data_IF_104784933904
#
_entry.id   IF_104784933904
#
_cell.length_a   1.000
_cell.length_b   1.000
_cell.length_c   1.000
_cell.angle_alpha   90.00
_cell.angle_beta   90.00
_cell.angle_gamma   90.00
#
_symmetry.space_group_name_H-M   'P 1'
#
loop_
_entity.id
_entity.type
_entity.pdbx_description
1 polymer ?
#
# COMPACT_ATOMS: atom_id res chain seq x y z
N UNK A 1 -33.15 38.75 -36.89
CA UNK A 1 -31.90 39.28 -35.75
C UNK A 1 -31.94 38.61 -34.81
N UNK A 2 -31.40 37.92 -33.99
CA UNK A 2 -30.73 37.69 -33.17
C UNK A 2 -31.76 36.83 -32.23
N UNK A 3 -31.45 35.55 -31.56
CA UNK A 3 -30.00 35.37 -31.37
C UNK A 3 -30.55 33.47 -30.44
N UNK A 4 -29.56 32.62 -31.28
CA UNK A 4 -29.31 31.10 -30.21
C UNK A 4 -28.34 31.26 -29.30
N UNK A 5 -28.92 31.58 -28.04
CA UNK A 5 -27.97 31.29 -27.41
C UNK A 5 -27.83 29.85 -26.01
N UNK A 6 -27.59 28.85 -26.91
CA UNK A 6 -27.21 27.79 -26.72
C UNK A 6 -25.81 27.76 -25.25
N UNK A 7 -25.92 28.13 -24.27
CA UNK A 7 -25.23 28.03 -23.47
C UNK A 7 -24.01 26.90 -23.19
N UNK A 8 -23.05 26.68 -24.32
CA UNK A 8 -22.02 26.13 -23.19
C UNK A 8 -21.26 26.13 -22.13
N UNK A 9 -21.04 25.12 -21.66
CA UNK A 9 -21.01 24.96 -20.71
C UNK A 9 -19.64 24.74 -20.46
N UNK A 10 -18.61 25.80 -19.78
CA UNK A 10 -16.88 25.52 -19.98
C UNK A 10 -16.80 24.26 -19.12
N UNK A 11 -15.44 23.86 -20.11
CA UNK A 11 -15.14 22.52 -20.29
C UNK A 11 -14.68 21.81 -18.20
N UNK A 12 -14.14 23.41 -17.99
CA UNK A 12 -13.42 23.24 -16.38
C UNK A 12 -14.69 23.37 -15.32
N UNK A 13 -15.27 23.21 -15.33
CA UNK A 13 -16.71 22.82 -14.64
C UNK A 13 -16.67 21.58 -14.39
N UNK A 14 -17.00 20.89 -16.05
CA UNK A 14 -17.11 19.31 -16.24
C UNK A 14 -16.28 18.79 -15.26
N UNK A 15 -14.76 19.23 -15.36
CA UNK A 15 -13.91 18.59 -15.33
C UNK A 15 -13.71 18.19 -13.52
N UNK A 16 -14.42 19.42 -12.95
CA UNK A 16 -14.59 19.61 -11.49
C UNK A 16 -15.61 18.87 -10.78
N UNK A 17 -16.53 18.98 -11.82
CA UNK A 17 -17.92 18.30 -11.05
C UNK A 17 -17.47 16.45 -11.11
N UNK A 18 -16.56 16.06 -11.93
CA UNK A 18 -16.48 14.83 -12.05
C UNK A 18 -15.43 14.13 -11.64
N UNK A 19 -14.14 15.29 -10.83
CA UNK A 19 -13.29 15.19 -9.65
C UNK A 19 -14.05 14.89 -8.67
N UNK A 20 -14.83 15.26 -8.49
CA UNK A 20 -15.27 15.69 -7.19
C UNK A 20 -16.75 14.31 -7.12
N UNK A 21 -17.14 14.14 -8.06
CA UNK A 21 -17.85 12.65 -7.92
C UNK A 21 -17.13 11.66 -7.67
N UNK A 22 -16.07 11.26 -8.33
CA UNK A 22 -15.15 10.43 -7.98
C UNK A 22 -14.33 10.00 -6.56
N UNK A 23 -14.02 11.51 -6.17
CA UNK A 23 -13.60 11.77 -4.56
C UNK A 23 -14.82 10.85 -3.92
N UNK A 24 -15.68 11.39 -4.01
CA UNK A 24 -17.10 11.35 -2.85
C UNK A 24 -17.50 9.80 -3.27
N UNK A 25 -17.47 8.83 -4.15
CA UNK A 25 -17.59 8.25 -4.59
C UNK A 25 -16.10 6.79 -3.65
N UNK A 26 -15.35 7.03 -4.01
CA UNK A 26 -13.70 6.72 -2.86
C UNK A 26 -14.09 6.57 -1.73
N UNK A 27 -14.70 7.78 -1.19
CA UNK A 27 -14.81 7.85 0.40
C UNK A 27 -16.33 7.15 0.80
N UNK A 28 -17.12 6.90 -0.19
CA UNK A 28 -18.38 6.60 0.16
C UNK A 28 -18.17 5.19 0.25
N UNK A 29 -17.32 4.49 -1.24
CA UNK A 29 -16.65 2.87 -1.06
C UNK A 29 -15.53 2.72 0.61
N UNK A 30 -14.67 3.88 1.23
CA UNK A 30 -14.11 3.98 2.66
C UNK A 30 -14.87 3.22 3.14
N UNK A 31 -16.08 3.88 3.49
CA UNK A 31 -16.76 4.25 4.53
C UNK A 31 -17.75 3.12 4.85
N UNK A 32 -17.86 2.18 3.69
CA UNK A 32 -18.69 0.82 3.40
C UNK A 32 -18.01 -0.33 3.62
N UNK A 33 -16.60 -0.03 3.66
CA UNK A 33 -15.88 -1.42 4.14
C UNK A 33 -15.41 -0.82 5.72
N UNK A 34 -15.02 -0.04 5.93
CA UNK A 34 -14.96 0.40 7.44
C UNK A 34 -16.60 0.06 8.33
N UNK A 35 -17.80 -0.09 7.66
CA UNK A 35 -19.03 -0.04 8.65
C UNK A 35 -18.90 -1.75 8.69
N UNK A 36 -18.30 -2.50 7.68
CA UNK A 36 -18.14 -3.96 7.76
C UNK A 36 -17.28 -4.50 8.72
N UNK A 37 -16.79 -3.96 9.34
CA UNK A 37 -16.27 -4.49 10.37
C UNK A 37 -16.67 -5.37 11.55
N UNK A 38 -16.20 -6.96 11.21
CA UNK A 38 -16.29 -7.61 12.00
C UNK A 38 -15.44 -7.28 13.21
N UNK A 39 -16.23 -8.00 14.42
CA UNK A 39 -15.59 -7.89 15.74
C UNK A 39 -14.40 -8.28 15.97
N UNK A 40 -14.07 -9.04 14.93
CA UNK A 40 -12.36 -9.44 14.69
C UNK A 40 -11.66 -8.45 13.83
N UNK A 41 -11.92 -7.87 13.11
CA UNK A 41 -11.31 -6.54 12.37
C UNK A 41 -10.59 -5.58 13.42
N UNK A 42 -11.72 -5.12 14.78
CA UNK A 42 -11.80 -4.25 15.67
C UNK A 42 -10.70 -4.89 16.62
N UNK A 43 -10.54 -5.60 16.88
CA UNK A 43 -9.49 -6.65 17.48
C UNK A 43 -8.04 -6.37 16.67
N UNK A 44 -8.40 -6.96 15.87
CA UNK A 44 -6.78 -6.49 14.43
C UNK A 44 -6.23 -5.35 14.59
N UNK A 45 -7.42 -4.53 14.42
CA UNK A 45 -7.25 -2.56 14.42
C UNK A 45 -6.40 -2.68 15.74
N UNK A 46 -6.47 -2.42 16.83
CA UNK A 46 -6.26 -2.20 18.25
C UNK A 46 -5.05 -3.11 18.12
N UNK A 47 -5.02 -4.77 17.71
CA UNK A 47 -3.53 -4.96 17.60
C UNK A 47 -2.72 -4.57 17.09
N UNK A 48 -2.30 -3.86 16.15
CA UNK A 48 -1.78 -3.36 15.22
C UNK A 48 -1.59 -1.91 15.48
N UNK A 49 -2.33 -1.10 16.34
CA UNK A 49 -2.05 -0.24 17.02
C UNK A 49 -1.30 -0.31 18.09
N UNK A 50 -1.73 -1.24 19.20
CA UNK A 50 -0.39 -1.68 20.62
C UNK A 50 0.16 -2.37 19.68
N UNK A 51 0.84 -2.77 18.77
CA UNK A 51 2.05 -3.19 17.96
C UNK A 51 2.97 -2.23 17.90
N UNK A 52 2.62 -0.77 17.02
CA UNK A 52 3.03 0.29 16.59
C UNK A 52 3.50 1.02 17.65
N UNK A 53 2.70 1.24 18.76
CA UNK A 53 3.12 2.06 20.34
C UNK A 53 3.66 1.72 21.26
N UNK A 54 5.21 1.96 21.50
CA UNK A 54 6.07 1.27 22.62
C UNK A 54 5.45 1.42 23.87
N UNK A 55 4.21 2.14 23.92
CA UNK A 55 3.13 2.44 25.56
C UNK A 55 3.36 0.68 25.43
N UNK A 56 2.84 -0.13 24.89
CA UNK A 56 2.93 -1.63 25.17
C UNK A 56 4.03 -2.29 25.88
N UNK A 57 5.17 -1.69 26.09
CA UNK A 57 6.53 -2.39 26.18
C UNK A 57 6.80 -1.50 27.64
N UNK A 58 6.02 -0.77 27.94
CA UNK A 58 6.54 0.14 29.20
C UNK A 58 5.00 -0.52 30.07
N UNK A 59 3.87 -0.44 29.50
CA UNK A 59 3.22 -1.21 29.97
C UNK A 59 3.49 -2.89 30.93
N UNK A 60 4.34 -3.57 30.34
CA UNK A 60 4.69 -5.12 30.51
C UNK A 60 5.84 -4.40 31.46
N UNK A 61 6.90 -3.49 31.58
CA UNK A 61 8.13 -3.52 32.03
C UNK A 61 7.38 -2.92 33.19
N UNK A 62 6.33 -2.48 33.49
CA UNK A 62 5.97 -1.76 34.86
C UNK A 62 5.11 -2.87 35.48
N UNK A 63 4.46 -3.84 34.74
CA UNK A 63 3.81 -4.71 35.29
C UNK A 63 4.97 -5.77 36.13
N UNK A 64 5.56 -6.37 35.59
CA UNK A 64 6.54 -7.27 35.43
C UNK A 64 7.31 -6.74 37.07
N UNK A 65 8.12 -5.46 36.83
CA UNK A 65 8.38 -4.65 37.66
C UNK A 65 8.00 -4.31 39.09
N UNK A 66 6.63 -4.28 39.23
CA UNK A 66 5.32 -4.59 39.91
C UNK A 66 5.30 -5.73 41.25
N UNK A 67 5.30 -7.12 39.68
CA UNK A 67 4.79 -7.82 40.20
C UNK A 67 6.57 -8.68 40.89
N UNK A 68 7.57 -8.44 40.65
CA UNK A 68 8.68 -8.75 41.13
C UNK A 68 9.03 -7.77 42.50
N UNK A 69 8.47 -6.21 42.15
CA UNK A 69 8.77 -5.72 43.74
C UNK A 69 7.60 -6.24 44.74
N UNK A 70 6.75 -6.43 44.37
CA UNK A 70 5.66 -7.19 45.16
C UNK A 70 5.76 -8.78 45.73
N UNK A 71 6.57 -9.33 45.19
CA UNK A 71 6.80 -10.55 45.79
C UNK A 71 8.09 -11.29 46.52
N UNK A 72 9.33 -9.73 46.10
CA UNK A 72 10.59 -9.31 47.07
C UNK A 72 9.86 -9.08 48.79
N UNK A 73 9.00 -8.19 48.44
CA UNK A 73 8.67 -7.43 49.90
C UNK A 73 7.80 -8.49 50.78
N UNK A 74 7.02 -9.30 50.09
CA UNK A 74 6.40 -10.65 50.60
C UNK A 74 7.18 -11.59 51.32
N UNK A 75 8.29 -11.95 50.55
CA UNK A 75 9.33 -12.36 51.40
C UNK A 75 8.62 -14.11 51.51
N UNK A 76 8.70 -14.77 52.65
CA UNK A 76 8.28 -15.99 53.32
C UNK A 76 6.92 -16.07 52.60
N UNK A 77 5.88 -15.04 52.83
CA UNK A 77 4.92 -15.20 52.33
C UNK A 77 4.29 -14.92 50.56
N UNK A 78 5.82 -14.82 50.01
CA UNK A 78 5.06 -14.53 48.23
C UNK A 78 4.57 -15.63 48.15
N UNK A 79 3.78 -15.14 47.04
CA UNK A 79 2.70 -16.10 46.48
C UNK A 79 3.32 -16.70 45.35
N UNK A 80 4.72 -16.34 44.37
CA UNK A 80 5.54 -16.13 43.49
C UNK A 80 7.14 -16.01 44.06
N UNK A 81 7.64 -17.21 45.05
CA UNK A 81 9.00 -16.91 45.18
C UNK A 81 9.64 -17.38 44.20
N UNK A 82 11.22 -16.57 44.10
CA UNK A 82 12.27 -17.01 43.27
C UNK A 82 12.26 -18.04 43.35
N UNK A 83 12.43 -18.63 42.12
CA UNK A 83 12.74 -18.56 40.66
C UNK A 83 11.55 -17.85 39.79
N UNK A 84 10.28 -17.18 40.31
CA UNK A 84 9.24 -16.66 39.60
C UNK A 84 8.62 -17.25 38.49
N UNK A 85 8.07 -19.15 39.24
CA UNK A 85 7.71 -19.77 37.94
C UNK A 85 6.45 -19.75 37.42
N UNK A 86 5.26 -18.58 38.08
CA UNK A 86 4.10 -18.11 37.97
C UNK A 86 4.57 -17.18 36.68
N UNK A 87 5.39 -16.71 37.07
CA UNK A 87 5.54 -15.36 36.21
C UNK A 87 6.41 -15.95 34.76
N UNK A 88 7.00 -16.61 34.79
CA UNK A 88 7.97 -17.03 33.81
C UNK A 88 6.96 -17.83 32.90
N UNK A 89 5.88 -18.97 33.20
CA UNK A 89 4.84 -19.55 32.82
C UNK A 89 3.69 -18.83 32.01
N UNK A 90 3.49 -17.72 32.55
CA UNK A 90 2.38 -16.51 31.92
C UNK A 90 3.26 -15.61 30.99
N UNK A 91 4.14 -15.33 30.97
CA UNK A 91 5.19 -14.53 30.18
C UNK A 91 5.34 -15.55 29.15
N UNK A 92 5.71 -16.32 29.04
CA UNK A 92 5.99 -17.83 28.06
C UNK A 92 4.88 -17.86 27.37
N UNK A 93 3.83 -18.12 27.77
CA UNK A 93 2.36 -17.77 26.81
C UNK A 93 2.00 -16.55 26.42
N UNK A 94 2.10 -15.53 26.63
CA UNK A 94 1.90 -13.98 26.18
C UNK A 94 2.48 -13.93 25.33
N UNK A 95 3.97 -14.01 25.44
CA UNK A 95 4.81 -14.03 24.16
C UNK A 95 5.21 -15.20 22.98
N UNK A 96 4.40 -16.21 23.08
CA UNK A 96 3.40 -16.78 21.78
C UNK A 96 2.71 -16.18 21.31
N UNK A 97 1.31 -15.50 22.20
CA UNK A 97 0.23 -15.04 21.63
C UNK A 97 0.53 -13.36 20.88
N UNK A 98 1.86 -13.05 21.28
CA UNK A 98 2.13 -11.83 20.71
C UNK A 98 3.18 -12.13 19.74
N UNK A 99 4.02 -12.99 19.45
CA UNK A 99 4.31 -13.77 17.91
C UNK A 99 3.35 -14.14 17.32
N UNK A 100 2.54 -15.03 17.28
CA UNK A 100 1.22 -15.24 16.79
C UNK A 100 0.63 -13.76 15.79
N UNK A 101 0.58 -12.89 16.74
CA UNK A 101 -0.06 -11.86 16.42
C UNK A 101 0.49 -10.88 15.52
N UNK A 102 2.09 -10.54 15.99
CA UNK A 102 2.85 -10.01 14.93
C UNK A 102 2.74 -10.77 13.58
N UNK A 103 3.12 -11.84 13.64
CA UNK A 103 2.93 -12.83 12.53
C UNK A 103 1.44 -12.63 11.36
N UNK A 104 0.74 -12.99 12.01
CA UNK A 104 -0.56 -12.10 11.74
C UNK A 104 -0.53 -10.92 11.28
N UNK A 105 -0.22 -9.98 11.62
CA UNK A 105 0.40 -8.05 11.14
C UNK A 105 0.90 -7.94 10.15
N UNK A 106 2.15 -9.10 10.20
CA UNK A 106 3.23 -9.07 8.75
C UNK A 106 2.68 -9.84 8.09
N UNK A 107 1.92 -10.75 8.18
CA UNK A 107 1.73 -11.55 7.12
C UNK A 107 0.25 -10.74 5.87
N UNK A 108 -0.71 -10.29 6.52
CA UNK A 108 -0.84 -8.94 6.11
C UNK A 108 -0.66 -8.26 5.51
N UNK A 109 0.20 -7.32 5.89
CA UNK A 109 1.32 -6.16 5.29
C UNK A 109 1.85 -6.55 4.51
N UNK A 110 2.54 -7.86 4.27
CA UNK A 110 3.35 -8.44 3.15
C UNK A 110 2.48 -8.65 1.74
N UNK A 111 0.82 -8.73 1.91
CA UNK A 111 0.30 -9.22 1.11
C UNK A 111 -0.27 -7.35 0.55
N UNK A 112 -0.55 -6.94 1.37
CA UNK A 112 -0.74 -5.57 1.11
C UNK A 112 0.44 -4.78 -0.21
N UNK A 113 1.77 -4.84 0.58
CA UNK A 113 3.27 -4.38 -0.05
C UNK A 113 3.33 -5.44 -1.24
N UNK A 114 2.72 -6.70 -1.35
CA UNK A 114 2.75 -7.26 -2.82
C UNK A 114 2.08 -6.80 -3.90
N UNK A 115 0.69 -6.59 -3.47
CA UNK A 115 -0.13 -5.71 -4.38
C UNK A 115 -0.24 -4.35 -4.76
N UNK A 116 1.05 -3.73 -3.95
CA UNK A 116 1.12 -2.16 -4.29
C UNK A 116 2.49 -2.17 -5.20
N UNK A 117 3.06 -3.05 -5.15
CA UNK A 117 4.33 -3.93 -5.84
C UNK A 117 3.82 -4.20 -7.59
N UNK A 118 2.55 -5.27 -7.57
CA UNK A 118 2.07 -4.98 -8.54
C UNK A 118 1.88 -4.02 -9.25
N UNK A 119 0.95 -2.76 -8.53
CA UNK A 119 0.26 -1.80 -8.98
C UNK A 119 1.18 -1.19 -9.85
N UNK A 120 2.47 -0.64 -8.60
CA UNK A 120 3.53 0.16 -8.81
C UNK A 120 4.02 -0.37 -10.55
N UNK A 121 4.39 -1.75 -10.55
CA UNK A 121 4.92 -2.06 -11.78
C UNK A 121 4.30 -1.64 -13.12
N UNK A 122 2.88 -2.46 -12.71
CA UNK A 122 1.82 -2.05 -13.65
C UNK A 122 2.02 -0.29 -14.30
N UNK A 123 1.89 0.76 -13.37
CA UNK A 123 2.36 2.08 -13.98
C UNK A 123 3.52 2.15 -14.50
N UNK A 124 4.70 1.81 -14.21
CA UNK A 124 6.10 1.76 -14.46
C UNK A 124 5.99 1.68 -16.11
N UNK A 125 5.23 0.18 -16.47
CA UNK A 125 4.89 -0.31 -17.66
C UNK A 125 4.46 0.59 -18.71
N UNK A 126 3.54 1.26 -18.25
CA UNK A 126 2.55 2.21 -18.94
C UNK A 126 2.90 3.61 -19.05
N UNK A 127 3.74 4.14 -18.10
CA UNK A 127 4.41 5.21 -18.60
C UNK A 127 5.79 5.08 -19.11
N UNK A 128 6.32 3.92 -19.18
CA UNK A 128 7.30 3.85 -20.45
C UNK A 128 6.71 3.22 -21.64
N UNK A 129 5.20 2.92 -21.74
CA UNK A 129 4.70 2.44 -23.08
C UNK A 129 4.63 4.08 -23.28
N UNK A 130 3.69 4.97 -22.88
CA UNK A 130 3.54 6.56 -23.40
C UNK A 130 4.95 7.45 -23.36
N UNK A 131 6.24 7.44 -22.75
CA UNK A 131 6.86 7.43 -23.01
C UNK A 131 7.63 7.17 -24.52
N UNK A 132 7.89 6.34 -24.65
CA UNK A 132 8.29 5.78 -26.14
C UNK A 132 7.02 6.28 -27.06
N UNK A 133 6.26 6.34 -26.50
CA UNK A 133 5.06 6.62 -28.25
C UNK A 133 5.47 8.16 -27.91
N UNK A 134 5.37 9.28 -26.82
CA UNK A 134 5.94 10.52 -26.93
C UNK A 134 7.41 10.45 -28.16
N UNK A 135 8.20 9.64 -27.68
CA UNK A 135 9.76 9.72 -28.20
C UNK A 135 9.65 9.66 -29.30
N UNK A 136 8.47 8.56 -30.03
CA UNK A 136 8.28 8.01 -31.51
C UNK A 136 7.35 9.34 -32.33
N UNK A 137 6.34 10.26 -31.52
CA UNK A 137 6.10 11.18 -32.37
C UNK A 137 6.85 12.41 -32.07
N UNK A 138 7.59 12.81 -31.19
CA UNK A 138 8.88 13.89 -31.39
C UNK A 138 9.74 13.52 -32.42
N UNK A 139 10.27 12.46 -32.41
CA UNK A 139 11.04 11.83 -34.02
C UNK A 139 10.61 12.12 -34.90
N UNK A 140 8.73 11.99 -35.20
CA UNK A 140 8.14 12.13 -36.39
C UNK A 140 8.10 13.20 -36.77
N UNK A 141 7.99 14.03 -36.03
CA UNK A 141 7.84 15.99 -35.67
C UNK A 141 8.95 16.51 -36.25
N UNK A 142 10.54 16.45 -35.43
CA UNK A 142 11.44 16.50 -35.88
C UNK A 142 12.48 16.08 -37.28
N UNK A 143 11.75 14.92 -37.71
CA UNK A 143 12.05 14.31 -39.28
C UNK A 143 11.19 15.55 -40.13
N UNK A 144 9.76 15.62 -39.76
CA UNK A 144 9.32 16.75 -40.72
C UNK A 144 9.79 18.67 -40.99
N UNK A 145 10.56 18.37 -39.73
CA UNK A 145 11.00 19.61 -39.67
C UNK A 145 12.30 19.89 -40.42
N UNK A 146 12.50 18.44 -40.62
CA UNK A 146 14.12 18.98 -41.53
C UNK A 146 15.17 19.32 -39.85
N UNK A 147 15.06 19.07 -39.38
CA UNK A 147 15.94 18.80 -38.13
C UNK A 147 17.10 17.70 -38.18
N UNK A 148 18.10 18.01 -38.74
CA UNK A 148 19.52 16.94 -38.95
C UNK A 148 20.31 17.34 -37.79
N UNK A 149 19.26 16.67 -36.26
CA UNK A 149 19.77 15.76 -35.00
C UNK A 149 19.85 13.95 -35.57
N UNK A 150 20.30 13.71 -36.93
CA UNK A 150 19.75 12.10 -37.21
C UNK A 150 20.61 11.78 -36.88
N UNK A 151 22.18 11.62 -35.82
CA UNK A 151 23.04 10.64 -35.71
C UNK A 151 23.57 10.72 -34.01
N UNK A 152 22.68 11.33 -33.24
CA UNK A 152 22.33 11.22 -31.44
C UNK A 152 22.34 9.42 -31.12
N UNK A 153 23.25 8.66 -31.05
CA UNK A 153 23.81 7.32 -31.20
C UNK A 153 22.59 7.44 -29.92
N UNK A 154 22.26 8.02 -28.84
CA UNK A 154 22.00 7.95 -27.46
C UNK A 154 20.37 8.13 -28.11
N UNK A 155 19.89 8.76 -29.14
CA UNK A 155 18.50 8.54 -29.13
C UNK A 155 18.38 6.86 -30.13
N UNK A 156 18.94 6.53 -30.74
CA UNK A 156 19.34 5.24 -31.38
C UNK A 156 18.76 4.06 -30.60
N UNK A 157 19.64 3.91 -29.38
CA UNK A 157 19.64 3.53 -27.86
C UNK A 157 18.46 3.52 -27.24
N UNK A 158 17.83 4.92 -27.03
CA UNK A 158 16.49 4.62 -26.42
C UNK A 158 15.75 4.25 -27.46
N UNK A 159 15.49 4.21 -28.47
CA UNK A 159 14.05 3.60 -29.73
C UNK A 159 14.71 1.85 -29.71
N UNK A 160 15.74 1.40 -29.13
CA UNK A 160 16.50 -0.02 -29.01
C UNK A 160 16.14 -0.78 -28.08
N UNK A 161 15.74 0.09 -26.86
CA UNK A 161 15.42 -0.76 -25.61
C UNK A 161 13.77 -0.92 -25.35
N UNK A 162 13.34 -0.19 -25.75
CA UNK A 162 11.70 -0.56 -25.95
C UNK A 162 11.02 -0.99 -27.40
N UNK A 163 10.42 -1.94 -27.40
CA UNK A 163 9.85 -2.14 -28.67
C UNK A 163 8.24 -2.13 -28.13
N UNK A 164 7.31 -0.86 -28.10
CA UNK A 164 6.13 -0.68 -27.33
C UNK A 164 5.07 -1.76 -27.63
N UNK A 165 5.47 -2.82 -28.53
CA UNK A 165 4.32 -3.72 -29.13
C UNK A 165 4.79 -4.80 -28.22
N UNK A 166 6.04 -5.46 -27.98
CA UNK A 166 6.35 -6.36 -27.39
C UNK A 166 5.47 -6.60 -25.34
N UNK A 167 5.74 -4.95 -24.80
CA UNK A 167 5.11 -5.09 -23.79
C UNK A 167 3.79 -4.80 -23.82
N UNK A 168 2.68 -4.41 -24.76
CA UNK A 168 1.69 -5.09 -24.74
C UNK A 168 1.02 -6.37 -24.89
N UNK A 169 1.55 -6.84 -25.63
CA UNK A 169 1.57 -8.61 -25.71
C UNK A 169 1.76 -9.09 -24.77
N UNK A 170 2.96 -8.55 -23.95
CA UNK A 170 3.05 -9.42 -22.34
C UNK A 170 2.66 -9.40 -21.20
N UNK A 171 1.66 -7.97 -21.59
CA UNK A 171 0.66 -7.16 -20.29
C UNK A 171 -0.71 -8.23 -20.69
N UNK A 172 -1.59 -8.50 -21.38
CA UNK A 172 -2.01 -9.15 -22.21
C UNK A 172 -2.22 -10.33 -21.66
N UNK A 173 -1.43 -11.43 -22.18
CA UNK A 173 -0.73 -12.84 -21.21
C UNK A 173 -1.02 -12.85 -20.16
N UNK A 174 -0.17 -11.89 -19.11
CA UNK A 174 0.30 -11.79 -18.24
C UNK A 174 -1.13 -11.74 -17.17
N UNK A 175 -1.83 -11.14 -18.02
CA UNK A 175 -3.51 -10.84 -16.81
C UNK A 175 -4.20 -11.88 -17.08
N UNK A 176 -4.30 -12.78 -18.34
CA UNK A 176 -4.82 -13.90 -18.95
C UNK A 176 -4.48 -14.74 -18.13
N UNK A 177 -3.12 -14.93 -17.69
CA UNK A 177 -2.24 -16.64 -16.97
C UNK A 177 -3.08 -15.78 -14.99
N UNK A 178 -3.32 -14.52 -14.73
CA UNK A 178 -3.71 -14.39 -13.64
C UNK A 178 -4.90 -14.58 -13.63
N UNK A 179 -5.92 -14.90 -14.56
CA UNK A 179 -7.15 -14.90 -14.38
C UNK A 179 -7.80 -16.53 -14.56
N UNK A 180 -6.85 -17.24 -14.94
CA UNK A 180 -7.25 -18.66 -14.52
C UNK A 180 -6.74 -19.46 -13.21
N UNK A 181 -7.74 -19.72 -12.44
CA UNK A 181 -8.10 -20.38 -11.03
C UNK A 181 -7.03 -21.70 -10.77
#
# INVERSE_FOLDING_TARGET
MTDDKRGRMPAAQSCNSVVQRNIRDVIQARKRIERRESGSERIARKITELAGNMGFAYFHCAWFGVWIAFNLWTGERAFDPFPFVLLITVVSLEAIFLTLMVLVSQNREAKLEEQRADLDLQIDLLAEYEVTRLLCLVSAIAKKLEIDDTDDEDMKELLKTVRPKDLLDELETLEERKAVP
#
